data_IF_914224315888
#
_entry.id   IF_914224315888
#
_cell.length_a   1.000
_cell.length_b   1.000
_cell.length_c   1.000
_cell.angle_alpha   90.00
_cell.angle_beta   90.00
_cell.angle_gamma   90.00
#
_symmetry.space_group_name_H-M   'P 1'
#
loop_
_entity.id
_entity.type
_entity.pdbx_description
1 polymer ?
#
# COMPACT_ATOMS: atom_id res chain seq x y z
N UNK A 1 -5.83 -7.09 7.46
CA UNK A 1 -7.03 -6.92 6.96
C UNK A 1 -6.87 -6.76 5.61
N UNK A 2 -5.88 -6.78 4.57
CA UNK A 2 -5.80 -6.55 3.27
C UNK A 2 -6.38 -8.13 2.37
N UNK A 3 -6.60 -8.82 3.37
CA UNK A 3 -6.71 -10.34 2.97
C UNK A 3 -6.02 -11.24 2.79
N UNK A 4 -4.79 -11.07 3.15
CA UNK A 4 -3.72 -12.27 2.89
C UNK A 4 -3.77 -13.84 3.02
N UNK A 5 -4.25 -13.93 4.13
CA UNK A 5 -4.84 -15.39 4.47
C UNK A 5 -5.98 -15.71 4.13
N UNK A 6 -7.19 -14.95 3.30
CA UNK A 6 -8.28 -15.80 2.42
C UNK A 6 -7.18 -16.09 0.70
N UNK A 7 -6.50 -14.72 0.46
CA UNK A 7 -6.09 -15.29 -1.14
C UNK A 7 -5.30 -15.97 -1.24
N UNK A 8 -4.18 -16.35 0.32
CA UNK A 8 -3.52 -17.63 0.20
C UNK A 8 -4.04 -19.06 0.70
N UNK A 9 -5.44 -18.72 1.37
CA UNK A 9 -6.15 -20.06 1.28
C UNK A 9 -7.14 -20.22 0.22
N UNK A 10 -7.61 -19.27 -0.72
CA UNK A 10 -8.41 -19.56 -1.76
C UNK A 10 -7.12 -19.89 -3.36
N UNK A 11 -5.75 -19.73 -3.25
CA UNK A 11 -4.49 -20.12 -3.67
C UNK A 11 -4.65 -21.28 -3.43
N UNK A 12 -4.31 -21.64 -1.84
CA UNK A 12 -3.92 -23.59 -1.75
C UNK A 12 -5.11 -24.38 -1.85
N UNK A 13 -6.39 -23.18 -2.12
CA UNK A 13 -7.42 -24.80 -2.62
C UNK A 13 -7.67 -24.75 -4.09
N UNK A 14 -7.04 -24.36 -4.61
CA UNK A 14 -6.98 -24.30 -6.29
C UNK A 14 -6.04 -24.85 -6.93
N UNK A 15 -5.10 -24.52 -6.47
CA UNK A 15 -3.38 -25.45 -6.44
C UNK A 15 -2.78 -26.18 -6.04
N UNK A 16 -3.62 -26.90 -4.82
CA UNK A 16 -2.84 -28.55 -4.14
C UNK A 16 -3.80 -29.40 -4.15
N UNK A 17 -3.54 -30.58 -3.86
CA UNK A 17 -4.13 -31.99 -3.61
C UNK A 17 -4.67 -31.32 -1.79
N UNK A 18 -3.53 -31.11 -1.09
CA UNK A 18 -3.85 -31.45 0.44
C UNK A 18 -2.92 -30.12 1.07
N UNK A 19 -3.52 -29.47 1.65
CA UNK A 19 -3.11 -27.67 2.37
C UNK A 19 -3.41 -27.78 3.62
N UNK A 20 -2.78 -27.28 4.77
CA UNK A 20 -2.64 -27.14 5.82
C UNK A 20 -2.23 -25.85 6.49
N UNK A 21 -3.13 -25.16 6.98
CA UNK A 21 -2.72 -24.18 7.62
C UNK A 21 -2.32 -23.83 9.33
N UNK A 22 -1.44 -23.38 10.00
CA UNK A 22 -0.84 -22.86 10.94
C UNK A 22 -1.61 -21.37 11.17
N UNK A 23 -2.05 -21.09 12.25
CA UNK A 23 -2.37 -19.49 12.59
C UNK A 23 -1.83 -19.56 14.01
N UNK A 24 -0.51 -18.64 13.91
CA UNK A 24 0.30 -18.99 15.12
C UNK A 24 -0.13 -17.44 16.07
N UNK A 25 -1.30 -16.64 15.76
CA UNK A 25 -2.06 -15.69 16.91
C UNK A 25 -2.96 -16.56 17.17
N UNK A 26 -3.97 -17.18 16.73
CA UNK A 26 -4.91 -18.11 17.04
C UNK A 26 -4.41 -19.36 17.77
N UNK A 27 -3.40 -19.70 17.27
CA UNK A 27 -3.36 -21.14 18.24
C UNK A 27 -1.61 -21.06 19.27
N UNK A 28 -2.14 -20.32 20.13
CA UNK A 28 -0.51 -20.42 20.80
C UNK A 28 0.24 -21.52 20.69
N UNK A 29 -0.69 -23.16 21.03
CA UNK A 29 -0.02 -23.81 21.71
C UNK A 29 1.39 -24.65 20.58
N UNK A 30 0.55 -24.37 19.10
CA UNK A 30 0.99 -25.12 17.78
C UNK A 30 2.70 -24.32 17.46
N UNK A 31 3.37 -23.17 18.66
CA UNK A 31 4.64 -22.83 18.60
C UNK A 31 5.92 -23.91 19.53
N UNK A 32 4.69 -24.45 20.06
CA UNK A 32 5.70 -25.87 20.55
C UNK A 32 6.67 -26.73 19.56
N UNK A 33 5.68 -26.54 18.13
CA UNK A 33 6.29 -27.70 17.21
C UNK A 33 7.58 -27.14 16.89
N UNK A 34 7.76 -26.31 17.11
CA UNK A 34 9.35 -25.00 16.02
C UNK A 34 10.28 -25.18 17.46
N UNK A 35 9.86 -25.35 18.55
CA UNK A 35 10.69 -25.08 19.74
C UNK A 35 12.10 -26.40 19.80
N UNK A 36 12.14 -27.63 19.16
CA UNK A 36 12.89 -28.40 19.23
C UNK A 36 14.20 -28.09 18.12
N UNK A 37 14.48 -29.22 17.23
CA UNK A 37 15.15 -29.37 16.27
C UNK A 37 14.59 -29.17 15.32
N UNK A 38 15.28 -28.11 13.87
CA UNK A 38 14.67 -28.21 12.82
C UNK A 38 14.39 -29.36 11.92
N UNK A 39 14.06 -30.39 12.36
CA UNK A 39 14.16 -31.68 11.59
C UNK A 39 12.61 -31.99 11.16
N UNK A 40 12.60 -31.73 10.00
CA UNK A 40 11.49 -31.55 9.09
C UNK A 40 10.25 -32.69 9.49
N UNK A 41 10.85 -34.33 9.57
CA UNK A 41 9.84 -35.48 9.85
C UNK A 41 8.99 -34.75 11.50
N UNK A 42 10.02 -34.51 12.31
CA UNK A 42 8.93 -34.67 13.18
C UNK A 42 8.50 -32.94 12.95
N UNK A 43 8.29 -32.37 12.87
CA UNK A 43 7.85 -30.85 12.24
C UNK A 43 6.43 -31.51 11.43
N UNK A 44 6.68 -32.26 10.78
CA UNK A 44 5.50 -32.77 9.84
C UNK A 44 4.68 -33.53 10.59
N UNK A 45 5.22 -34.55 11.01
CA UNK A 45 4.46 -35.56 12.09
C UNK A 45 3.41 -34.78 13.07
N UNK A 46 3.94 -33.22 13.45
CA UNK A 46 3.37 -32.75 14.60
C UNK A 46 2.33 -31.87 13.78
N UNK A 47 2.34 -31.48 12.65
CA UNK A 47 1.85 -31.06 12.03
C UNK A 47 0.10 -31.92 11.70
N UNK A 48 0.87 -33.14 10.74
CA UNK A 48 -0.50 -34.07 10.34
C UNK A 48 -1.46 -34.61 10.97
N UNK A 49 -0.95 -34.38 13.42
CA UNK A 49 -1.62 -34.64 14.22
C UNK A 49 -2.73 -33.41 14.16
N UNK A 50 -2.36 -32.19 13.76
CA UNK A 50 -3.41 -31.14 14.27
C UNK A 50 -4.67 -31.35 13.79
N UNK A 51 -5.83 -30.62 14.47
CA UNK A 51 -6.90 -31.14 14.12
C UNK A 51 -7.73 -30.62 12.81
N UNK A 52 -8.72 -31.25 12.45
CA UNK A 52 -9.41 -30.89 11.44
C UNK A 52 -9.43 -29.16 10.79
N UNK A 53 -9.76 -28.74 11.83
CA UNK A 53 -9.71 -27.69 11.57
C UNK A 53 -8.40 -26.44 10.92
N UNK A 54 -7.12 -27.08 11.15
CA UNK A 54 -5.65 -26.81 10.44
C UNK A 54 -5.56 -27.58 9.15
N UNK A 55 -6.89 -27.82 8.25
CA UNK A 55 -7.03 -28.38 7.33
C UNK A 55 -7.93 -27.49 6.53
N UNK A 56 -6.84 -26.57 5.15
CA UNK A 56 -7.51 -26.07 4.10
C UNK A 56 -8.51 -26.35 3.12
N UNK A 57 -7.87 -27.88 3.13
CA UNK A 57 -8.90 -28.96 1.76
C UNK A 57 -9.38 -30.20 3.12
N UNK A 58 -10.75 -30.42 2.61
CA UNK A 58 -11.43 -31.43 3.52
C UNK A 58 -10.46 -32.69 3.37
N UNK A 59 -9.75 -33.68 4.22
CA UNK A 59 -9.01 -34.44 4.15
C UNK A 59 -8.00 -34.37 3.76
N UNK A 60 -7.45 -33.39 3.85
CA UNK A 60 -5.90 -33.15 3.74
C UNK A 60 -5.33 -34.70 4.74
N UNK A 61 -3.99 -34.98 3.66
CA UNK A 61 -2.83 -35.88 4.35
C UNK A 61 -1.80 -35.14 4.16
N UNK A 62 -0.62 -35.54 4.52
CA UNK A 62 0.63 -34.80 4.72
C UNK A 62 1.25 -36.13 3.29
N UNK A 63 1.21 -35.70 2.30
CA UNK A 63 2.13 -36.14 1.08
C UNK A 63 3.26 -35.38 0.28
N UNK A 64 4.47 -35.58 0.77
CA UNK A 64 5.49 -35.30 -0.19
C UNK A 64 4.94 -34.62 -1.45
N UNK A 65 5.54 -33.26 -2.23
CA UNK A 65 5.49 -32.88 -3.23
C UNK A 65 4.04 -32.45 -4.02
N UNK A 66 2.42 -32.94 -2.83
CA UNK A 66 1.21 -32.53 -2.95
C UNK A 66 1.04 -31.72 -2.12
N UNK A 67 1.30 -31.57 -1.15
CA UNK A 67 1.18 -30.44 0.10
C UNK A 67 2.00 -29.11 0.14
N UNK A 68 0.98 -28.38 0.58
CA UNK A 68 1.22 -26.79 1.00
C UNK A 68 0.84 -26.49 2.38
N UNK A 69 1.81 -25.86 3.02
CA UNK A 69 1.80 -25.69 4.37
C UNK A 69 1.40 -23.99 4.70
N UNK A 70 0.59 -23.17 4.81
CA UNK A 70 0.35 -22.00 5.33
C UNK A 70 0.97 -21.48 6.63
N UNK A 71 1.99 -20.89 6.79
CA UNK A 71 2.32 -20.27 8.23
C UNK A 71 1.64 -18.92 8.07
N UNK A 72 0.63 -18.78 8.54
CA UNK A 72 -0.22 -17.42 8.91
C UNK A 72 0.42 -16.57 10.07
N UNK A 73 0.33 -15.19 10.27
CA UNK A 73 0.98 -14.27 10.78
C UNK A 73 2.03 -15.00 11.51
N UNK A 74 2.95 -15.20 10.65
CA UNK A 74 5.02 -15.74 10.94
C UNK A 74 5.47 -14.80 12.13
N UNK A 75 5.15 -14.09 12.35
CA UNK A 75 5.35 -12.82 13.20
C UNK A 75 5.47 -12.93 14.28
N UNK A 76 4.21 -13.88 14.98
CA UNK A 76 3.94 -14.20 15.97
C UNK A 76 4.56 -15.87 16.53
N UNK A 77 5.58 -16.51 15.21
CA UNK A 77 6.46 -17.59 15.99
C UNK A 77 7.39 -17.57 15.22
N UNK A 78 8.70 -16.98 16.04
CA UNK A 78 10.02 -16.47 14.95
C UNK A 78 10.74 -17.80 14.49
N UNK A 79 10.61 -18.95 15.21
CA UNK A 79 11.58 -20.32 15.14
C UNK A 79 10.63 -21.09 14.45
N UNK A 80 9.21 -20.32 13.90
CA UNK A 80 8.55 -21.33 12.63
C UNK A 80 9.02 -20.62 11.30
N UNK A 81 9.61 -18.89 11.15
CA UNK A 81 10.05 -18.51 10.14
C UNK A 81 11.85 -19.34 10.21
N UNK A 82 12.61 -19.29 11.06
CA UNK A 82 13.64 -19.72 11.69
C UNK A 82 13.87 -21.35 10.69
N UNK A 83 13.01 -21.98 10.79
CA UNK A 83 12.45 -23.55 9.94
C UNK A 83 12.68 -23.70 8.56
N UNK A 84 12.13 -22.03 7.44
CA UNK A 84 12.19 -22.02 6.65
C UNK A 84 13.04 -22.32 5.86
N UNK A 85 14.86 -22.34 6.22
CA UNK A 85 15.70 -22.90 5.35
C UNK A 85 15.83 -24.17 5.60
N UNK A 86 15.12 -24.79 6.51
CA UNK A 86 14.96 -26.64 6.21
C UNK A 86 14.20 -27.00 5.66
N UNK A 87 13.45 -26.39 5.79
CA UNK A 87 12.10 -26.71 4.57
C UNK A 87 12.60 -26.66 3.10
N UNK A 88 12.85 -25.43 3.01
CA UNK A 88 13.61 -24.77 1.50
C UNK A 88 14.71 -26.61 1.01
N UNK A 89 15.82 -26.48 2.22
CA UNK A 89 16.93 -27.51 1.68
C UNK A 89 16.25 -29.04 1.39
N UNK A 90 14.83 -29.21 2.37
CA UNK A 90 14.32 -30.66 2.06
C UNK A 90 13.44 -31.10 1.34
N UNK A 91 12.51 -29.42 0.37
CA UNK A 91 11.88 -29.25 -0.95
C UNK A 91 10.83 -30.45 -0.87
N UNK A 92 10.33 -31.17 -0.07
CA UNK A 92 9.32 -32.42 -0.05
C UNK A 92 7.87 -31.42 0.26
N UNK A 93 7.72 -29.86 0.82
CA UNK A 93 6.63 -29.11 1.34
C UNK A 93 6.72 -27.89 0.98
N UNK A 94 5.84 -27.15 0.25
CA UNK A 94 5.65 -25.59 -0.48
C UNK A 94 5.31 -25.17 1.15
N UNK A 95 5.72 -24.05 1.13
CA UNK A 95 5.63 -23.22 2.71
C UNK A 95 5.04 -21.69 1.85
N UNK A 96 3.88 -21.32 2.25
CA UNK A 96 3.66 -20.22 2.37
C UNK A 96 3.63 -19.17 3.37
N UNK A 97 4.18 -18.18 3.54
CA UNK A 97 3.76 -17.50 4.66
C UNK A 97 3.10 -16.44 4.94
N UNK A 98 2.27 -15.86 5.77
CA UNK A 98 1.64 -14.88 5.45
C UNK A 98 2.23 -13.81 6.91
N UNK A 99 2.35 -12.56 6.78
CA UNK A 99 2.67 -11.55 8.15
C UNK A 99 2.37 -10.54 7.36
N UNK A 100 1.53 -9.80 8.66
CA UNK A 100 2.07 -8.46 8.87
C UNK A 100 3.10 -8.02 9.55
N UNK A 101 3.65 -6.83 9.38
CA UNK A 101 4.98 -5.89 10.01
C UNK A 101 6.19 -7.06 9.79
N UNK A 102 6.24 -7.67 9.09
CA UNK A 102 7.06 -8.97 8.36
C UNK A 102 8.76 -7.90 8.55
N UNK A 103 8.59 -6.40 8.51
CA UNK A 103 9.74 -5.92 8.68
C UNK A 103 9.88 -4.84 9.37
N UNK A 104 8.75 -4.11 10.31
CA UNK A 104 9.03 -3.54 11.75
C UNK A 104 10.35 -3.80 12.42
N UNK A 105 11.47 -3.26 12.35
CA UNK A 105 12.26 -3.21 13.44
C UNK A 105 11.48 -3.20 14.88
N UNK A 106 11.72 -3.88 15.78
CA UNK A 106 11.40 -3.88 17.08
C UNK A 106 9.62 -4.21 17.49
N UNK A 107 8.84 -4.37 16.19
CA UNK A 107 7.05 -4.19 16.83
C UNK A 107 7.35 -6.06 17.02
N UNK A 108 7.22 -6.97 16.56
CA UNK A 108 7.51 -8.36 16.59
C UNK A 108 8.65 -9.40 16.07
N UNK A 109 9.90 -8.98 16.46
CA UNK A 109 10.73 -9.51 16.79
C UNK A 109 10.86 -9.79 18.06
N UNK A 110 10.80 -11.14 18.49
CA UNK A 110 10.72 -11.76 19.74
C UNK A 110 12.10 -11.01 20.43
N UNK A 111 12.18 -10.72 21.69
CA UNK A 111 13.86 -10.36 21.58
C UNK A 111 14.14 -11.77 22.26
N UNK A 112 13.97 -12.96 22.26
CA UNK A 112 14.49 -13.96 22.25
C UNK A 112 15.17 -14.18 21.46
N UNK A 113 16.55 -14.92 21.61
CA UNK A 113 17.19 -15.67 20.38
C UNK A 113 16.91 -16.26 19.32
N UNK A 114 15.89 -15.79 18.07
CA UNK A 114 15.97 -16.22 17.37
C UNK A 114 17.33 -17.06 17.02
N UNK A 115 17.10 -18.15 16.42
CA UNK A 115 18.66 -18.81 15.63
C UNK A 115 18.46 -18.41 14.17
N UNK A 116 18.47 -16.92 14.49
CA UNK A 116 19.05 -16.44 12.97
C UNK A 116 17.75 -16.22 12.16
N UNK A 117 17.51 -15.38 11.42
CA UNK A 117 16.63 -15.63 10.14
C UNK A 117 17.33 -15.96 9.14
N UNK A 118 16.44 -16.98 8.90
CA UNK A 118 16.91 -17.44 7.50
C UNK A 118 16.88 -17.08 6.47
N UNK A 119 17.95 -15.90 6.22
CA UNK A 119 18.30 -15.01 4.99
C UNK A 119 18.77 -15.90 3.44
N UNK A 120 17.75 -15.78 2.79
CA UNK A 120 18.21 -16.35 1.57
C UNK A 120 17.09 -17.45 1.00
N UNK A 121 16.34 -17.68 2.32
CA UNK A 121 15.26 -18.90 2.50
C UNK A 121 13.94 -18.84 2.06
N UNK A 122 13.55 -17.29 1.88
CA UNK A 122 12.48 -16.65 1.69
C UNK A 122 12.48 -15.90 0.51
N UNK A 123 10.92 -16.08 -0.26
CA UNK A 123 11.03 -14.84 -1.13
C UNK A 123 9.38 -13.78 -0.72
N UNK A 124 9.58 -12.90 -0.49
CA UNK A 124 9.08 -11.80 0.12
C UNK A 124 8.40 -10.94 -1.23
N UNK A 125 6.65 -11.44 -1.15
CA UNK A 125 5.98 -10.64 -1.92
C UNK A 125 5.30 -9.65 -1.03
N UNK A 126 5.13 -8.03 -1.50
CA UNK A 126 4.27 -7.01 -0.52
C UNK A 126 2.99 -7.07 -1.32
N UNK A 127 2.14 -7.14 -0.33
CA UNK A 127 0.67 -6.90 -0.63
C UNK A 127 0.16 -5.64 -0.13
N UNK A 128 -0.84 -5.51 -1.01
CA UNK A 128 -1.13 -3.79 -0.61
C UNK A 128 -3.29 -4.24 -0.78
N UNK A 129 -3.47 -3.11 -0.25
CA UNK A 129 -5.32 -2.83 -0.78
C UNK A 129 -5.12 -3.38 -1.98
N UNK A 130 -6.55 -3.69 -2.41
CA UNK A 130 -6.97 -3.64 -4.11
C UNK A 130 -6.80 -2.05 -4.84
N UNK A 131 -5.90 -2.79 -5.92
CA UNK A 131 -5.70 -1.18 -6.68
C UNK A 131 -6.92 -1.19 -7.47
N UNK A 132 -6.99 -0.04 -8.48
CA UNK A 132 -8.18 0.60 -9.60
C UNK A 132 -8.50 -0.39 -10.36
N UNK A 133 -7.91 -1.47 -10.80
CA UNK A 133 -8.12 -1.95 -11.59
C UNK A 133 -8.20 -3.21 -10.77
N UNK A 134 -8.06 -3.82 -10.04
CA UNK A 134 -8.58 -4.60 -8.93
C UNK A 134 -10.43 -4.76 -8.82
N UNK A 135 -10.57 -3.60 -8.61
CA UNK A 135 -11.63 -2.54 -8.12
C UNK A 135 -13.21 -2.64 -9.20
N UNK A 136 -12.21 -2.61 -10.14
CA UNK A 136 -12.99 -2.84 -11.88
C UNK A 136 -13.47 -4.37 -11.67
N UNK A 137 -12.68 -5.21 -11.50
CA UNK A 137 -12.89 -6.68 -11.68
C UNK A 137 -13.76 -7.14 -10.38
N UNK A 138 -13.79 -6.35 -9.37
CA UNK A 138 -14.59 -6.83 -8.31
C UNK A 138 -16.27 -6.24 -8.32
N UNK A 139 -15.75 -5.18 -9.40
CA UNK A 139 -17.30 -4.77 -9.91
C UNK A 139 -17.86 -5.41 -11.48
N UNK A 140 -16.98 -6.55 -11.55
CA UNK A 140 -17.30 -7.02 -13.10
C UNK A 140 -17.52 -6.30 -14.20
N UNK A 141 -16.53 -5.41 -14.43
CA UNK A 141 -15.96 -4.83 -15.39
C UNK A 141 -15.46 -5.91 -16.47
N UNK A 142 -15.90 -5.43 -17.97
CA UNK A 142 -15.07 -6.74 -19.02
C UNK A 142 -14.15 -6.41 -18.76
N UNK A 143 -13.59 -7.51 -18.98
CA UNK A 143 -11.88 -7.55 -19.63
C UNK A 143 -11.99 -6.70 -20.26
N UNK A 144 -12.41 -6.92 -21.99
CA UNK A 144 -11.92 -6.23 -23.16
C UNK A 144 -12.18 -4.83 -23.06
N UNK A 145 -12.89 -4.45 -22.17
CA UNK A 145 -12.82 -2.59 -21.91
C UNK A 145 -11.57 -2.13 -21.35
N UNK A 146 -11.28 -3.19 -20.19
CA UNK A 146 -10.24 -2.75 -19.18
C UNK A 146 -8.83 -2.97 -20.69
N UNK A 147 -8.89 -4.00 -21.55
CA UNK A 147 -7.70 -4.18 -22.60
C UNK A 147 -7.71 -3.03 -22.89
N UNK A 148 -8.98 -2.67 -23.71
CA UNK A 148 -8.76 -1.59 -24.91
C UNK A 148 -8.48 -0.16 -24.37
N UNK A 149 -8.80 0.44 -22.86
CA UNK A 149 -7.90 1.30 -22.09
C UNK A 149 -6.70 1.05 -22.59
N UNK A 150 -5.98 -0.20 -22.06
CA UNK A 150 -4.43 -0.14 -22.34
C UNK A 150 -4.28 -0.09 -23.50
N UNK A 151 -5.05 -0.45 -24.15
CA UNK A 151 -4.28 -0.05 -26.08
C UNK A 151 -4.30 1.00 -26.27
N UNK A 152 -5.41 1.96 -25.77
CA UNK A 152 -5.22 3.41 -26.11
C UNK A 152 -4.59 3.94 -25.40
N UNK A 153 -3.94 3.81 -24.42
CA UNK A 153 -2.73 4.30 -23.55
C UNK A 153 -1.49 4.07 -24.39
N UNK A 154 -1.24 2.86 -24.31
CA UNK A 154 0.16 2.34 -25.07
C UNK A 154 0.03 2.82 -26.42
N UNK A 155 -0.52 2.78 -27.39
CA UNK A 155 -0.71 4.07 -28.80
C UNK A 155 -1.32 4.80 -28.42
N UNK A 156 -1.38 5.99 -27.56
CA UNK A 156 -1.33 7.48 -27.07
C UNK A 156 -3.00 7.80 -27.60
N UNK A 157 -3.79 7.03 -28.31
CA UNK A 157 -5.13 7.30 -28.65
C UNK A 157 -6.07 8.10 -27.52
N UNK A 158 -7.21 8.68 -27.89
CA UNK A 158 -7.93 8.78 -27.11
C UNK A 158 -8.81 7.49 -26.89
N UNK A 159 -9.47 7.65 -25.44
CA UNK A 159 -10.34 6.37 -25.06
C UNK A 159 -11.84 7.14 -25.77
N UNK A 160 -12.62 5.88 -26.09
CA UNK A 160 -14.00 6.17 -26.75
C UNK A 160 -14.71 7.20 -25.57
N UNK A 161 -15.51 8.65 -25.81
CA UNK A 161 -15.83 9.34 -25.22
C UNK A 161 -16.56 8.78 -24.25
N UNK A 162 -17.30 8.29 -24.82
CA UNK A 162 -18.72 7.68 -23.58
C UNK A 162 -18.02 6.52 -22.36
N UNK A 163 -16.72 5.96 -22.72
CA UNK A 163 -16.25 4.88 -22.03
C UNK A 163 -15.44 5.69 -21.25
N UNK A 164 -14.77 6.97 -21.35
CA UNK A 164 -14.44 8.13 -20.82
C UNK A 164 -15.08 8.52 -19.47
N UNK A 165 -16.16 8.64 -19.70
CA UNK A 165 -16.98 9.25 -18.59
C UNK A 165 -17.31 8.27 -17.76
N UNK A 166 -17.69 7.58 -18.31
CA UNK A 166 -17.87 6.19 -17.60
C UNK A 166 -16.74 5.89 -16.79
N UNK A 167 -15.02 5.88 -17.04
CA UNK A 167 -14.01 5.52 -15.78
C UNK A 167 -13.64 6.57 -15.10
N UNK A 168 -14.21 7.91 -15.47
CA UNK A 168 -14.38 9.02 -14.34
C UNK A 168 -15.29 8.74 -13.26
N UNK A 169 -16.69 8.11 -13.82
CA UNK A 169 -17.32 8.18 -12.37
C UNK A 169 -17.15 6.99 -11.95
N UNK A 170 -16.47 5.69 -12.36
CA UNK A 170 -15.44 4.70 -11.77
C UNK A 170 -14.18 5.05 -10.72
N UNK A 171 -13.54 5.74 -11.09
CA UNK A 171 -12.66 6.16 -10.17
C UNK A 171 -12.69 6.80 -9.27
N UNK A 172 -13.94 7.95 -9.65
CA UNK A 172 -14.71 8.60 -8.57
C UNK A 172 -15.17 8.00 -6.93
N UNK A 173 -15.90 6.29 -7.34
CA UNK A 173 -16.35 5.81 -6.44
C UNK A 173 -15.28 5.18 -6.20
N UNK A 174 -14.40 4.77 -6.75
CA UNK A 174 -12.79 3.95 -6.30
C UNK A 174 -12.11 5.03 -4.93
N UNK A 175 -12.30 6.53 -5.48
CA UNK A 175 -11.49 7.50 -4.60
C UNK A 175 -12.23 7.25 -2.99
N UNK A 176 -13.52 7.31 -3.25
CA UNK A 176 -14.57 7.18 -1.83
C UNK A 176 -14.36 5.80 -1.51
N UNK A 177 -14.20 4.88 -2.30
CA UNK A 177 -14.35 3.86 -1.48
C UNK A 177 -12.53 2.90 -0.76
N UNK A 178 -12.30 3.57 -1.58
CA UNK A 178 -10.34 2.97 -1.34
C UNK A 178 -10.13 1.25 -1.84
N UNK A 179 -9.31 0.53 -1.56
CA UNK A 179 -8.99 -0.61 -1.89
C UNK A 179 -8.94 -1.81 -1.05
N UNK A 180 -9.23 -1.79 0.08
CA UNK A 180 -9.79 -2.14 1.55
C UNK A 180 -11.01 -2.94 1.05
N UNK A 181 -10.14 -4.72 1.43
CA UNK A 181 -11.40 -5.98 0.25
C UNK A 181 -12.91 -5.48 1.39
N UNK A 182 -12.69 -5.43 2.85
CA UNK A 182 -14.25 -5.42 3.27
C UNK A 182 -15.30 -4.15 2.73
N UNK A 183 -14.26 -2.96 2.80
CA UNK A 183 -15.01 -1.80 2.04
C UNK A 183 -15.46 -2.27 0.67
N UNK A 184 -14.60 -2.54 -0.32
CA UNK A 184 -15.09 -2.65 -1.63
C UNK A 184 -16.06 -3.89 -1.66
N UNK A 185 -16.28 -5.05 -0.99
CA UNK A 185 -17.19 -5.72 -0.61
C UNK A 185 -18.55 -5.36 -0.45
N UNK A 186 -18.14 -4.59 0.68
CA UNK A 186 -19.76 -3.90 1.32
C UNK A 186 -20.06 -2.86 0.04
N UNK A 187 -19.43 -2.35 -0.35
CA UNK A 187 -19.47 -1.22 -1.74
C UNK A 187 -20.53 -1.70 -2.60
N UNK A 188 -20.39 -3.39 -3.37
CA UNK A 188 -20.90 -3.97 -3.77
C UNK A 188 -22.08 -4.36 -3.64
N UNK A 189 -21.91 -5.02 -2.30
CA UNK A 189 -23.11 -5.32 -1.75
C UNK A 189 -24.46 -4.21 -1.52
N UNK A 190 -24.30 -2.97 -1.12
CA UNK A 190 -25.12 -1.85 -0.84
C UNK A 190 -25.27 -0.99 -2.06
N UNK A 191 -24.41 -0.36 -2.75
CA UNK A 191 -24.09 0.57 -3.21
C UNK A 191 -24.10 1.92 -2.32
N UNK A 192 -23.72 1.77 -0.96
CA UNK A 192 -24.35 3.15 -0.37
C UNK A 192 -23.01 3.68 0.40
N UNK A 193 -22.70 4.61 0.03
CA UNK A 193 -21.50 5.45 0.86
C UNK A 193 -21.59 5.59 2.12
N UNK A 194 -22.79 6.15 2.80
CA UNK A 194 -23.13 5.64 4.15
C UNK A 194 -22.78 4.75 4.87
N UNK A 195 -23.23 3.19 4.57
CA UNK A 195 -22.48 2.15 4.98
C UNK A 195 -20.64 2.01 4.70
N UNK A 196 -20.20 2.56 3.59
CA UNK A 196 -18.96 2.26 3.64
C UNK A 196 -18.18 2.89 4.11
N UNK A 197 -18.75 4.03 4.42
CA UNK A 197 -18.19 5.16 5.54
C UNK A 197 -17.97 4.30 7.30
N UNK A 198 -19.20 3.61 7.28
CA UNK A 198 -19.18 3.16 8.75
C UNK A 198 -17.20 2.10 8.73
N UNK A 199 -17.65 1.34 7.86
CA UNK A 199 -16.57 0.31 7.65
C UNK A 199 -15.22 0.90 8.26
N UNK A 200 -14.85 2.03 7.04
CA UNK A 200 -14.06 2.95 7.05
C UNK A 200 -13.72 3.40 8.32
N UNK A 201 -14.50 4.11 8.71
CA UNK A 201 -14.36 4.77 10.37
C UNK A 201 -14.31 3.39 11.27
N UNK A 202 -14.90 2.36 11.50
CA UNK A 202 -14.38 1.32 12.01
C UNK A 202 -12.96 1.41 11.74
N UNK A 203 -12.45 0.79 10.74
CA UNK A 203 -11.45 0.40 10.00
C UNK A 203 -10.26 1.42 10.88
N UNK A 204 -10.53 2.58 10.63
CA UNK A 204 -9.34 3.89 11.45
C UNK A 204 -9.35 3.26 12.99
N UNK A 205 -10.43 3.19 13.31
CA UNK A 205 -10.61 2.81 15.52
C UNK A 205 -10.12 1.63 15.53
N UNK A 206 -10.03 0.65 14.50
CA UNK A 206 -9.14 -0.70 14.78
C UNK A 206 -7.82 -0.57 14.52
N UNK A 207 -7.49 0.18 13.53
CA UNK A 207 -6.08 0.81 13.36
C UNK A 207 -5.23 1.46 14.66
N UNK A 208 -6.15 2.18 15.09
CA UNK A 208 -5.75 3.65 16.63
C UNK A 208 -5.18 2.68 17.46
N UNK A 209 -6.32 1.83 17.70
CA UNK A 209 -5.70 0.81 18.68
C UNK A 209 -4.75 0.19 18.90
N UNK A 210 -3.76 -0.42 18.15
CA UNK A 210 -2.63 -0.83 17.60
C UNK A 210 -1.82 -0.18 17.70
N UNK A 211 -1.94 1.27 17.81
CA UNK A 211 -0.63 2.66 18.00
C UNK A 211 0.00 2.50 19.24
N UNK A 212 1.19 2.40 18.88
CA UNK A 212 2.21 2.43 19.64
C UNK A 212 2.14 0.73 20.30
N UNK A 213 1.83 -0.27 20.41
CA UNK A 213 1.74 -1.67 20.98
C UNK A 213 3.52 -1.68 20.25
N UNK A 214 3.58 -3.02 21.48
CA UNK A 214 5.30 -3.55 20.83
C UNK A 214 5.24 -4.85 22.01
N UNK A 215 6.13 -5.93 21.50
CA UNK A 215 6.29 -7.23 22.23
C UNK A 215 7.21 -6.64 23.57
N UNK A 216 7.20 -6.42 24.82
CA UNK A 216 7.96 -6.57 25.33
C UNK A 216 8.90 -7.42 26.03
N UNK A 217 10.15 -7.46 27.13
CA UNK A 217 10.80 -8.65 27.07
C UNK A 217 10.41 -10.07 27.60
N UNK A 218 8.92 -10.31 27.96
CA UNK A 218 8.77 -11.45 28.36
C UNK A 218 7.72 -11.78 26.82
N UNK A 219 7.62 -10.88 25.99
CA UNK A 219 6.75 -11.41 24.77
C UNK A 219 5.41 -10.57 24.86
N UNK A 220 4.59 -10.07 25.39
CA UNK A 220 3.83 -9.67 25.67
C UNK A 220 3.52 -8.97 25.41
N UNK A 221 2.30 -8.19 24.20
CA UNK A 221 2.05 -7.22 23.84
C UNK A 221 1.87 -6.16 24.79
N UNK A 222 2.62 -5.12 24.70
CA UNK A 222 1.79 -3.72 25.22
C UNK A 222 2.21 -2.64 24.76
N UNK A 223 1.82 -1.65 25.62
CA UNK A 223 1.58 -0.24 24.70
C UNK A 223 2.07 1.00 25.32
N UNK A 224 3.05 1.22 24.36
CA UNK A 224 3.52 2.45 24.76
C UNK A 224 2.83 3.83 24.70
N UNK A 225 2.13 4.80 25.77
CA UNK A 225 1.00 5.65 25.79
C UNK A 225 1.39 6.86 25.11
N UNK A 226 2.46 7.50 25.47
CA UNK A 226 2.82 8.51 25.33
C UNK A 226 3.56 8.55 23.36
N UNK A 227 4.16 7.03 23.12
CA UNK A 227 4.41 6.75 21.89
C UNK A 227 2.87 7.05 20.78
N UNK A 228 2.11 5.96 21.26
CA UNK A 228 0.45 5.89 20.70
C UNK A 228 0.21 7.44 20.56
N UNK A 229 0.14 8.56 21.78
CA UNK A 229 -0.35 9.19 21.31
C UNK A 229 -0.06 10.70 20.38
N UNK A 230 1.26 10.03 20.21
CA UNK A 230 2.76 10.89 18.95
C UNK A 230 2.02 10.12 17.38
N UNK A 231 1.47 9.02 17.44
CA UNK A 231 1.24 8.16 16.80
C UNK A 231 -0.40 9.06 15.65
N UNK A 232 -1.04 8.63 17.04
CA UNK A 232 -2.22 9.80 16.73
C UNK A 232 -1.69 11.11 16.21
N UNK A 233 -1.50 11.50 16.97
CA UNK A 233 -1.53 13.28 16.52
C UNK A 233 -0.75 13.04 15.13
N UNK A 234 0.28 12.84 14.70
CA UNK A 234 0.86 12.70 13.33
C UNK A 234 -0.09 12.17 12.34
N UNK A 235 -1.06 10.88 12.62
CA UNK A 235 -1.85 10.72 11.65
C UNK A 235 -3.34 11.44 11.48
N UNK A 236 -3.66 11.83 12.86
CA UNK A 236 -4.74 12.53 12.35
C UNK A 236 -4.55 14.06 11.65
N UNK A 237 -3.47 14.61 11.90
CA UNK A 237 -2.80 15.79 11.20
C UNK A 237 -2.66 15.50 9.79
N UNK A 238 -2.33 14.51 9.19
CA UNK A 238 -2.22 13.79 7.70
C UNK A 238 -3.10 14.94 6.42
N UNK A 239 -4.26 15.13 7.04
CA UNK A 239 -5.60 15.40 5.81
C UNK A 239 -5.25 17.17 5.94
N UNK A 240 -4.58 17.32 7.28
CA UNK A 240 -4.34 19.18 7.55
C UNK A 240 -2.93 19.57 6.70
N UNK A 241 -2.12 18.73 6.78
CA UNK A 241 -0.78 18.96 6.17
C UNK A 241 -0.80 18.94 5.00
N UNK A 242 -1.86 18.03 4.20
CA UNK A 242 -2.09 17.77 2.57
C UNK A 242 -3.22 19.07 1.62
N UNK A 243 -4.13 19.79 3.08
CA UNK A 243 -4.25 20.77 2.39
C UNK A 243 -3.59 22.12 2.71
N UNK A 244 -2.90 22.34 2.94
CA UNK A 244 -1.63 23.29 3.01
C UNK A 244 -1.39 23.43 1.17
N UNK A 245 -1.10 24.67 0.59
CA UNK A 245 -0.38 24.99 -0.38
C UNK A 245 1.09 24.66 0.14
N UNK A 246 1.95 24.76 0.41
CA UNK A 246 3.19 23.77 0.65
C UNK A 246 2.58 22.65 1.47
N UNK A 247 2.65 21.83 0.75
CA UNK A 247 2.16 20.30 1.24
C UNK A 247 3.50 19.59 1.96
N UNK A 248 4.78 19.99 2.42
CA UNK A 248 5.92 19.76 3.12
C UNK A 248 5.23 19.69 4.32
N UNK A 249 5.76 18.46 5.05
CA UNK A 249 5.18 18.09 6.43
C UNK A 249 6.04 19.19 7.65
N UNK A 250 5.10 19.67 8.13
CA UNK A 250 5.54 20.46 9.06
C UNK A 250 4.76 20.43 10.34
N UNK A 251 5.74 19.77 11.15
CA UNK A 251 5.75 19.34 12.63
C UNK A 251 4.65 20.53 13.40
N UNK A 252 5.26 21.54 13.30
CA UNK A 252 4.24 22.46 14.08
C UNK A 252 2.75 22.75 13.78
N UNK A 253 2.07 21.92 12.53
CA UNK A 253 0.78 21.73 12.28
C UNK A 253 0.11 20.52 13.32
N UNK A 254 0.90 20.11 13.80
CA UNK A 254 0.52 18.87 14.72
C UNK A 254 0.53 19.59 16.14
N UNK A 255 1.07 20.54 16.49
CA UNK A 255 1.10 21.11 17.39
C UNK A 255 2.52 22.19 17.41
N UNK A 256 2.38 23.33 17.89
CA UNK A 256 3.07 24.47 18.16
C UNK A 256 4.99 24.09 18.98
N UNK A 257 4.24 23.49 19.44
CA UNK A 257 5.86 22.57 20.23
C UNK A 257 6.24 21.26 19.75
N UNK A 258 5.63 20.53 19.14
CA UNK A 258 6.32 19.36 18.54
C UNK A 258 7.41 19.92 17.36
N UNK A 259 8.45 18.72 17.37
CA UNK A 259 9.45 19.14 16.42
C UNK A 259 9.80 17.43 16.35
N UNK A 260 10.71 17.53 14.87
CA UNK A 260 11.55 16.46 14.47
C UNK A 260 12.08 15.42 15.52
N UNK A 261 12.94 15.77 16.46
CA UNK A 261 13.16 14.71 17.54
C UNK A 261 12.32 14.26 18.12
N UNK A 262 10.88 14.62 18.28
CA UNK A 262 9.80 13.82 19.23
C UNK A 262 8.80 12.83 18.45
N UNK A 263 8.88 13.25 17.16
CA UNK A 263 7.64 12.61 16.29
C UNK A 263 8.00 11.87 15.04
N UNK A 264 9.71 11.75 14.29
CA UNK A 264 10.03 11.18 13.88
C UNK A 264 10.08 9.58 13.88
N UNK A 265 9.79 9.21 15.39
CA UNK A 265 9.61 7.72 15.60
C UNK A 265 8.34 7.17 15.33
N UNK A 266 7.63 8.49 15.13
CA UNK A 266 5.80 7.97 15.04
C UNK A 266 5.87 8.29 13.38
N UNK A 267 6.19 8.85 12.72
CA UNK A 267 6.10 8.67 10.97
C UNK A 267 6.55 7.40 10.75
N UNK A 268 7.95 6.99 11.48
CA UNK A 268 8.50 5.97 10.74
C UNK A 268 7.62 4.74 11.05
N UNK A 269 7.19 4.35 12.26
CA UNK A 269 6.08 3.35 12.67
C UNK A 269 4.99 3.05 11.72
N UNK A 270 3.93 4.68 11.97
CA UNK A 270 3.02 4.24 10.66
C UNK A 270 3.34 4.09 9.15
N UNK A 271 4.58 4.44 8.70
CA UNK A 271 5.48 4.20 7.48
C UNK A 271 5.73 2.39 7.63
N UNK A 272 5.94 2.12 8.68
CA UNK A 272 6.29 0.67 8.60
C UNK A 272 5.11 0.13 8.83
N UNK A 273 4.12 0.10 9.62
CA UNK A 273 2.47 -0.61 9.68
C UNK A 273 2.33 -0.18 8.20
N UNK A 274 2.09 0.46 7.42
CA UNK A 274 1.63 0.65 6.20
C UNK A 274 0.34 1.33 5.96
N UNK A 275 0.11 2.05 6.74
CA UNK A 275 -0.78 3.45 6.88
C UNK A 275 -0.36 4.62 5.80
N UNK A 276 1.11 4.82 5.91
CA UNK A 276 1.14 5.89 4.86
C UNK A 276 2.23 5.91 4.25
N UNK A 277 2.69 6.97 3.49
CA UNK A 277 3.62 6.62 2.39
C UNK A 277 4.22 8.19 2.57
N UNK A 278 5.60 7.96 2.70
CA UNK A 278 6.75 9.24 2.51
C UNK A 278 7.39 9.71 1.11
N UNK A 279 6.95 11.06 0.78
CA UNK A 279 7.59 11.29 -0.67
C UNK A 279 8.65 12.60 -0.53
N UNK A 280 10.07 12.14 -1.02
CA UNK A 280 11.16 12.97 -0.47
C UNK A 280 11.22 13.94 -1.57
N UNK A 281 11.79 15.23 -1.04
CA UNK A 281 12.03 16.49 -2.06
C UNK A 281 13.51 15.60 -2.64
N UNK A 282 13.41 15.93 -3.83
CA UNK A 282 14.97 15.89 -4.20
C UNK A 282 15.58 17.29 -4.75
N UNK A 283 16.64 17.29 -4.00
CA UNK A 283 17.99 18.18 -4.82
C UNK A 283 17.97 18.54 -5.96
N UNK A 284 18.21 17.94 -6.83
CA UNK A 284 18.18 17.86 -8.22
C UNK A 284 17.85 16.54 -8.71
N UNK A 285 17.15 16.41 -10.32
CA UNK A 285 16.58 15.76 -10.85
C UNK A 285 17.62 14.91 -11.70
N UNK A 286 18.29 13.92 -11.35
CA UNK A 286 19.17 13.32 -11.71
C UNK A 286 18.85 11.48 -10.91
N UNK A 287 19.24 10.93 -11.60
CA UNK A 287 19.18 9.21 -11.12
C UNK A 287 20.76 8.70 -10.62
N UNK A 288 20.57 7.70 -9.46
CA UNK A 288 19.54 7.57 -8.81
C UNK A 288 19.05 8.09 -7.68
N UNK A 289 17.74 8.64 -7.85
CA UNK A 289 16.61 9.73 -7.23
C UNK A 289 16.97 9.73 -5.56
N UNK A 290 17.64 8.27 -5.25
CA UNK A 290 17.76 8.25 -3.57
C UNK A 290 18.67 9.46 -3.21
N UNK A 291 20.09 8.97 -4.11
CA UNK A 291 21.09 10.12 -3.80
C UNK A 291 21.01 11.46 -3.09
N UNK A 292 20.06 11.75 -4.38
CA UNK A 292 19.56 13.42 -4.42
C UNK A 292 18.62 13.94 -3.23
N UNK A 293 17.88 12.53 -2.55
CA UNK A 293 16.56 13.09 -1.67
C UNK A 293 16.60 13.19 -0.76
N UNK A 294 16.30 14.73 0.00
CA UNK A 294 16.82 15.57 1.04
C UNK A 294 15.63 14.63 2.58
N UNK A 295 16.09 14.03 2.92
CA UNK A 295 15.52 13.29 4.56
C UNK A 295 14.42 14.23 5.04
N UNK A 296 15.32 15.80 5.35
CA UNK A 296 14.23 16.50 6.30
C UNK A 296 12.93 17.22 5.09
N UNK A 297 12.90 16.93 4.02
CA UNK A 297 12.05 17.86 3.28
C UNK A 297 11.35 16.69 2.51
N UNK A 298 10.13 16.36 3.43
CA UNK A 298 9.23 15.38 2.47
C UNK A 298 7.25 15.32 2.82
N UNK A 299 6.64 15.14 1.93
CA UNK A 299 5.74 15.21 1.85
C UNK A 299 5.03 13.68 2.54
N UNK A 300 3.57 13.79 3.09
CA UNK A 300 3.24 12.38 3.50
C UNK A 300 1.73 12.04 3.07
N UNK A 301 1.47 10.81 2.94
CA UNK A 301 0.31 10.29 2.05
C UNK A 301 -0.17 9.31 2.79
N UNK A 302 -1.36 9.19 2.85
CA UNK A 302 -1.97 7.72 2.66
C UNK A 302 -2.13 7.14 2.40
N UNK A 303 -1.62 5.38 2.80
CA UNK A 303 -1.60 4.45 1.61
C UNK A 303 -3.24 3.88 1.05
N UNK A 304 -4.07 4.43 1.22
CA UNK A 304 -5.37 3.92 1.09
C UNK A 304 -6.13 5.22 0.84
N UNK A 305 -6.62 5.67 -0.68
CA UNK A 305 -7.13 6.68 -0.49
C UNK A 305 -8.36 7.13 0.04
N UNK A 306 -9.51 5.91 -0.02
CA UNK A 306 -10.82 5.73 0.89
C UNK A 306 -10.61 5.97 2.28
N UNK A 307 -9.68 5.31 3.36
CA UNK A 307 -9.09 5.88 4.20
C UNK A 307 -8.93 7.29 4.32
N UNK A 308 -8.07 8.27 3.42
CA UNK A 308 -7.72 9.48 3.58
C UNK A 308 -9.45 10.19 3.35
N UNK A 309 -9.99 9.69 2.31
CA UNK A 309 -11.69 10.88 2.70
C UNK A 309 -12.38 10.05 3.89
N UNK A 310 -12.24 9.03 4.54
CA UNK A 310 -12.93 9.04 5.68
C UNK A 310 -12.38 9.35 6.25
N UNK A 311 -11.19 10.20 6.79
CA UNK A 311 -10.84 11.21 7.67
C UNK A 311 -10.99 12.16 7.33
N UNK A 312 -11.86 12.94 6.01
CA UNK A 312 -12.29 14.29 6.17
C UNK A 312 -13.63 14.23 6.28
N UNK A 313 -13.94 15.63 5.90
CA UNK A 313 -15.85 15.76 6.58
C UNK A 313 -16.24 14.81 6.02
N UNK A 314 -17.93 14.50 6.25
CA UNK A 314 -18.79 13.21 5.96
C UNK A 314 -19.47 13.99 4.69
N UNK A 315 -19.43 15.06 3.82
CA UNK A 315 -19.69 15.54 2.85
C UNK A 315 -18.66 15.09 1.47
N UNK A 316 -17.51 15.18 1.80
CA UNK A 316 -16.27 15.06 0.89
C UNK A 316 -16.98 13.80 0.14
N UNK A 317 -17.38 12.82 0.36
CA UNK A 317 -17.96 11.74 -0.93
C UNK A 317 -18.60 12.07 -1.80
N UNK A 318 -19.70 13.01 -1.36
CA UNK A 318 -20.96 13.67 -1.94
C UNK A 318 -19.68 14.52 -2.90
N UNK A 319 -19.35 14.99 -2.59
CA UNK A 319 -18.54 16.57 -3.41
C UNK A 319 -17.29 15.70 -4.41
N UNK A 320 -17.17 14.68 -3.72
CA UNK A 320 -15.95 13.79 -5.07
C UNK A 320 -16.99 13.05 -6.25
N UNK A 321 -18.35 12.53 -6.15
CA UNK A 321 -19.25 12.34 -6.76
C UNK A 321 -19.79 13.32 -7.99
N UNK A 322 -19.91 14.17 -7.37
CA UNK A 322 -20.38 15.30 -8.29
C UNK A 322 -19.56 16.42 -8.45
N UNK A 323 -18.69 16.04 -8.09
CA UNK A 323 -17.42 16.77 -9.18
C UNK A 323 -17.37 18.25 -8.69
N UNK A 324 -17.60 18.62 -7.07
CA UNK A 324 -17.92 20.21 -6.72
C UNK A 324 -16.65 19.45 -5.60
N UNK A 325 -15.53 19.20 -5.17
CA UNK A 325 -14.44 19.47 -3.88
C UNK A 325 -13.93 20.80 -4.12
N UNK A 326 -13.99 21.84 -4.78
CA UNK A 326 -13.70 22.86 -4.95
C UNK A 326 -12.01 23.12 -4.98
N UNK A 327 -11.62 23.58 -3.98
CA UNK A 327 -10.35 23.98 -3.75
C UNK A 327 -9.47 22.22 -3.14
N UNK A 328 -9.92 21.67 -2.34
CA UNK A 328 -9.25 20.57 -1.90
C UNK A 328 -9.05 19.47 -3.22
N UNK A 329 -9.43 19.81 -4.11
CA UNK A 329 -9.88 18.67 -4.86
C UNK A 329 -7.84 17.55 -5.48
N UNK A 330 -6.83 18.83 -5.34
CA UNK A 330 -5.71 18.58 -5.37
C UNK A 330 -4.77 17.63 -4.22
N UNK A 331 -5.06 17.98 -3.35
CA UNK A 331 -4.74 16.89 -2.06
C UNK A 331 -5.41 15.57 -2.52
N UNK A 332 -6.49 15.06 -2.92
CA UNK A 332 -7.10 13.61 -3.30
C UNK A 332 -6.58 13.62 -4.52
N UNK A 333 -6.17 13.84 -5.56
CA UNK A 333 -5.70 13.40 -6.59
C UNK A 333 -4.43 13.05 -6.28
N UNK A 334 -3.65 14.06 -5.89
CA UNK A 334 -2.14 13.37 -5.63
C UNK A 334 -1.96 12.59 -4.17
N UNK A 335 -2.94 11.87 -3.57
CA UNK A 335 -2.71 11.12 -2.88
C UNK A 335 -2.96 9.86 -3.30
N UNK A 336 -3.67 9.92 -4.55
CA UNK A 336 -3.92 8.78 -5.72
C UNK A 336 -3.13 8.86 -6.35
N UNK A 337 -2.32 9.49 -6.84
CA UNK A 337 -0.94 9.31 -7.44
C UNK A 337 -0.08 8.57 -6.43
N UNK A 338 0.46 9.17 -5.53
CA UNK A 338 1.17 8.36 -4.87
C UNK A 338 0.85 7.07 -4.43
N UNK A 339 -0.32 6.78 -3.79
CA UNK A 339 -1.20 5.49 -4.02
C UNK A 339 -0.68 4.38 -5.00
N UNK A 340 -0.66 5.14 -5.94
CA UNK A 340 -0.86 4.30 -7.61
C UNK A 340 0.99 3.60 -7.55
N UNK A 341 1.99 5.09 -7.48
CA UNK A 341 3.41 4.75 -7.01
C UNK A 341 3.49 3.62 -6.10
N UNK A 342 3.23 3.72 -5.21
CA UNK A 342 3.80 2.69 -3.67
C UNK A 342 3.51 1.66 -4.09
N UNK A 343 2.06 0.95 -4.43
CA UNK A 343 1.58 0.03 -5.38
C UNK A 343 2.38 -0.95 -5.96
N UNK A 344 2.81 -0.21 -6.44
CA UNK A 344 3.63 -0.52 -7.96
C UNK A 344 4.95 -0.69 -7.64
N UNK A 345 5.39 -0.59 -5.89
CA UNK A 345 6.43 -0.64 -5.82
C UNK A 345 7.55 0.53 -5.99
N UNK A 346 7.21 1.73 -6.25
CA UNK A 346 8.00 3.19 -6.93
C UNK A 346 7.90 3.90 -5.37
N UNK A 347 9.47 4.32 -5.06
CA UNK A 347 9.11 5.31 -4.36
C UNK A 347 9.20 6.76 -4.60
N UNK A 348 8.38 6.96 -3.88
CA UNK A 348 7.73 8.41 -3.53
C UNK A 348 9.30 9.83 -3.70
N UNK A 349 9.08 10.47 -4.94
CA UNK A 349 9.84 11.57 -5.27
C UNK A 349 8.91 12.48 -5.69
N UNK A 350 9.38 13.78 -5.14
CA UNK A 350 8.76 15.09 -5.55
C UNK A 350 10.08 16.39 -5.97
N UNK A 351 10.01 17.30 -6.52
CA UNK A 351 10.64 18.42 -6.58
C UNK A 351 10.34 19.75 -6.68
N UNK A 352 11.02 20.60 -5.20
CA UNK A 352 10.71 21.62 -4.76
C UNK A 352 12.07 22.31 -4.62
N UNK A 353 11.44 24.04 -5.24
CA UNK A 353 12.48 24.69 -4.81
C UNK A 353 11.90 26.02 -3.95
N UNK A 354 12.61 26.82 -3.45
CA UNK A 354 12.31 28.04 -2.21
C UNK A 354 12.03 29.14 -3.80
N UNK A 355 12.04 28.96 -4.68
CA UNK A 355 11.31 29.83 -5.75
C UNK A 355 9.84 29.44 -6.09
N UNK A 356 9.55 29.06 -5.45
CA UNK A 356 8.07 28.07 -5.74
C UNK A 356 7.73 27.34 -6.78
N UNK A 357 9.22 26.59 -7.44
CA UNK A 357 8.64 25.43 -8.31
C UNK A 357 8.65 24.45 -7.65
N UNK A 358 7.38 23.85 -8.15
CA UNK A 358 6.92 22.85 -7.42
C UNK A 358 6.57 21.32 -8.54
N UNK A 359 6.48 20.16 -8.03
CA UNK A 359 6.57 19.23 -9.13
C UNK A 359 6.16 18.12 -8.15
N UNK A 360 4.68 17.59 -8.62
CA UNK A 360 3.84 16.41 -7.50
C UNK A 360 4.94 15.38 -7.56
N UNK A 361 5.24 14.70 -8.31
CA UNK A 361 6.25 14.18 -8.42
C UNK A 361 6.98 13.56 -9.69
N UNK A 362 8.40 13.05 -9.54
CA UNK A 362 9.63 12.54 -10.16
C UNK A 362 9.18 10.78 -9.72
N UNK A 363 9.35 10.24 -11.33
CA UNK A 363 9.48 8.96 -11.41
C UNK A 363 9.83 8.33 -12.65
N UNK A 364 10.70 6.93 -12.73
CA UNK A 364 10.48 6.49 -13.80
C UNK A 364 9.42 5.68 -14.54
N UNK A 365 9.58 6.10 -15.62
CA UNK A 365 8.57 5.12 -16.31
C UNK A 365 9.08 5.38 -17.99
N UNK A 366 8.47 4.48 -18.40
CA UNK A 366 9.34 3.60 -19.69
C UNK A 366 10.65 3.84 -19.35
N UNK A 367 11.29 3.21 -18.44
CA UNK A 367 13.12 3.63 -18.78
C UNK A 367 13.76 4.93 -18.89
N UNK A 368 12.43 5.84 -18.53
CA UNK A 368 13.29 7.01 -18.46
C UNK A 368 12.76 8.25 -17.03
N UNK A 369 12.95 9.09 -17.12
CA UNK A 369 12.51 9.88 -15.95
C UNK A 369 11.46 11.05 -16.35
N UNK A 370 10.48 11.03 -15.95
CA UNK A 370 9.80 11.66 -16.08
C UNK A 370 9.05 12.84 -14.97
N UNK A 371 8.88 13.90 -14.83
CA UNK A 371 7.88 14.62 -14.18
C UNK A 371 6.55 14.23 -14.63
N UNK A 372 5.88 13.77 -12.99
CA UNK A 372 4.60 13.40 -12.72
C UNK A 372 3.45 14.35 -12.16
N UNK A 373 2.73 15.04 -13.06
CA UNK A 373 1.49 16.21 -12.30
C UNK A 373 -0.02 15.94 -12.34
N UNK A 374 -0.16 15.99 -10.80
CA UNK A 374 -1.85 15.51 -10.24
C UNK A 374 -2.39 16.68 -10.98
N UNK A 375 -3.44 17.32 -11.97
CA UNK A 375 -4.35 18.37 -12.19
C UNK A 375 -5.77 17.96 -12.15
N UNK A 376 -6.42 17.76 -11.21
CA UNK A 376 -7.82 17.96 -10.93
C UNK A 376 -9.17 18.36 -12.45
N UNK A 377 -8.33 19.61 -12.99
CA UNK A 377 -8.83 19.60 -14.12
C UNK A 377 -8.06 19.83 -15.16
N UNK A 378 -8.01 20.44 -16.29
CA UNK A 378 -7.37 21.24 -17.74
C UNK A 378 -6.24 22.79 -16.80
N UNK A 379 -5.46 22.18 -15.32
CA UNK A 379 -4.32 23.26 -15.14
C UNK A 379 -3.40 23.41 -16.26
N UNK A 380 -2.87 24.63 -16.52
CA UNK A 380 -1.40 24.72 -16.58
C UNK A 380 -0.29 24.20 -15.71
N UNK A 381 0.47 23.22 -16.64
CA UNK A 381 1.83 23.25 -16.03
C UNK A 381 2.91 23.60 -15.65
N UNK A 382 2.86 25.17 -15.35
CA UNK A 382 3.96 26.09 -15.62
C UNK A 382 5.33 25.90 -14.86
N UNK A 383 5.38 24.94 -13.58
CA UNK A 383 6.63 24.32 -12.97
C UNK A 383 7.20 23.73 -13.67
N UNK A 384 6.38 22.38 -14.41
CA UNK A 384 7.26 21.34 -15.48
C UNK A 384 7.53 22.12 -16.67
N UNK A 385 7.07 22.77 -16.99
CA UNK A 385 7.60 23.88 -18.26
C UNK A 385 8.95 24.43 -18.24
N UNK A 386 8.80 25.13 -17.00
CA UNK A 386 9.62 25.45 -16.24
C UNK A 386 11.30 24.82 -16.09
N UNK A 387 10.74 23.58 -15.72
CA UNK A 387 12.05 22.56 -15.34
C UNK A 387 12.16 22.16 -16.88
N UNK A 388 11.79 21.71 -17.45
CA UNK A 388 11.84 20.68 -18.79
C UNK A 388 12.84 21.74 -19.70
N UNK A 389 12.55 23.08 -19.47
CA UNK A 389 13.10 24.19 -20.65
C UNK A 389 14.44 24.40 -19.78
N UNK A 390 15.03 24.05 -18.53
CA UNK A 390 16.46 24.19 -17.78
C UNK A 390 17.17 23.16 -18.16
N UNK A 391 17.90 23.47 -18.76
CA UNK A 391 19.40 22.65 -18.92
C UNK A 391 19.70 22.07 -18.04
N UNK A 392 19.97 22.43 -16.43
CA UNK A 392 20.16 22.39 -15.56
C UNK A 392 19.86 20.91 -15.06
N UNK A 393 18.69 20.60 -15.66
CA UNK A 393 17.54 19.42 -15.14
C UNK A 393 17.63 18.17 -16.44
N UNK A 394 18.17 16.95 -16.18
CA UNK A 394 18.29 16.44 -16.98
C UNK A 394 16.83 15.45 -17.37
N UNK A 395 15.47 16.27 -17.74
CA UNK A 395 14.50 15.48 -17.48
C UNK A 395 13.80 16.43 -18.88
N UNK A 396 13.22 15.32 -19.83
CA UNK A 396 12.37 15.53 -21.03
C UNK A 396 11.02 15.42 -21.16
N UNK A 397 10.84 14.02 -19.92
CA UNK A 397 9.61 13.88 -20.42
C UNK A 397 8.38 14.59 -19.41
N UNK A 398 7.13 14.72 -19.82
CA UNK A 398 5.93 15.14 -19.13
C UNK A 398 4.63 14.10 -18.63
N UNK A 399 4.40 13.14 -17.69
CA UNK A 399 3.10 12.87 -17.45
C UNK A 399 2.11 13.76 -16.67
N UNK A 400 1.13 14.09 -17.39
CA UNK A 400 0.09 14.92 -16.93
C UNK A 400 -0.94 13.99 -16.65
N UNK A 401 -1.19 13.52 -15.17
CA UNK A 401 -2.49 12.88 -14.91
C UNK A 401 -3.80 14.03 -15.15
N UNK A 402 -4.76 14.05 -15.23
CA UNK A 402 -6.34 14.34 -14.96
C UNK A 402 -7.41 13.89 -15.50
N UNK A 403 -8.26 14.75 -15.15
CA UNK A 403 -10.03 14.45 -16.31
C UNK A 403 -9.89 14.17 -17.50
N UNK A 404 -8.98 14.95 -18.58
CA UNK A 404 -8.93 14.67 -19.92
C UNK A 404 -8.41 13.53 -20.74
N UNK A 405 -9.02 13.64 -21.93
CA UNK A 405 -8.28 12.52 -22.43
C UNK A 405 -7.54 12.04 -22.61
N UNK A 406 -6.83 11.04 -23.02
CA UNK A 406 -5.83 10.43 -23.45
C UNK A 406 -5.37 11.42 -24.99
N UNK A 407 -3.63 12.21 -24.71
CA UNK A 407 -3.54 13.06 -25.59
C UNK A 407 -2.06 13.51 -25.14
N UNK A 408 -1.52 13.83 -26.59
CA UNK A 408 0.25 13.75 -26.57
C UNK A 408 0.24 15.39 -27.20
N UNK A 409 1.11 16.32 -26.92
CA UNK A 409 1.33 17.38 -27.32
C UNK A 409 3.11 17.75 -26.97
N UNK A 410 3.86 17.94 -28.03
CA UNK A 410 5.31 17.79 -27.72
C UNK A 410 5.73 16.46 -26.88
N UNK A 411 6.16 16.87 -25.91
CA UNK A 411 7.08 15.91 -24.73
C UNK A 411 6.24 15.67 -23.12
N UNK A 412 4.77 16.11 -23.61
CA UNK A 412 3.77 16.34 -22.88
C UNK A 412 2.68 15.23 -22.96
N UNK A 413 2.72 14.31 -22.00
CA UNK A 413 1.82 13.11 -22.62
C UNK A 413 0.63 13.04 -21.30
N UNK A 414 -0.74 13.36 -21.65
CA UNK A 414 -1.63 13.99 -21.40
C UNK A 414 -2.29 12.30 -20.85
N UNK A 415 -2.60 12.08 -19.78
CA UNK A 415 -3.77 10.73 -19.67
C UNK A 415 -4.90 11.13 -18.29
N UNK A 416 -5.85 10.03 -18.37
CA UNK A 416 -6.76 10.24 -17.39
C UNK A 416 -6.52 9.97 -16.02
N UNK A 417 -6.40 10.15 -14.82
CA UNK A 417 -6.42 9.62 -13.83
C UNK A 417 -6.52 8.22 -13.43
N UNK A 418 -7.68 7.61 -13.75
CA UNK A 418 -7.94 6.09 -13.85
C UNK A 418 -7.14 5.20 -14.95
N UNK A 419 -6.15 5.60 -15.22
CA UNK A 419 -5.18 5.14 -16.19
C UNK A 419 -3.50 5.34 -14.92
N UNK A 420 -3.63 6.28 -14.14
CA UNK A 420 -2.35 5.80 -13.01
C UNK A 420 -1.79 4.44 -12.72
N UNK A 421 -2.45 3.07 -12.19
CA UNK A 421 -2.16 1.90 -11.54
C UNK A 421 -1.29 1.67 -13.23
N UNK A 422 -2.11 1.89 -14.61
CA UNK A 422 -1.53 1.37 -15.29
C UNK A 422 -0.15 1.81 -16.00
N UNK A 423 -0.26 3.61 -16.47
CA UNK A 423 0.69 4.27 -16.81
C UNK A 423 2.36 4.04 -16.01
N UNK A 424 1.98 4.45 -15.14
CA UNK A 424 2.69 4.31 -13.95
C UNK A 424 3.91 3.19 -13.86
N UNK A 425 3.23 2.16 -14.35
CA UNK A 425 3.94 0.60 -14.51
C UNK A 425 4.75 0.39 -15.47
N UNK A 426 4.94 1.20 -16.13
CA UNK A 426 5.65 1.01 -17.52
C UNK A 426 6.85 1.79 -17.39
#
# INVERSE_FOLDING_TARGET
QIGKTYAVKEFAKSNYENAFILDFRKQVSIHSIFEGDFDIDNIILSISALPKENRIIKNSKMIPYKTVLVFDELQDCPNARSSLKYFKEDGRYDVICTGSLLGIEGYRVSKKPSRGIAVGSEEQIEMFPMDFEEFLWALNIDKNIINNLKLCIDEKKEFPTFLHEKFLDLIRKYICVGGMPEVVSKFIETNDLVEVRKIQNRLIIDYKSDFGTHLNDNNEIVTDELERTKIMDVFDSIPKQLAKENKKFQYSVIDKKAKSRTHESAIKWLKNYGLIDICYNLSTIEEPFDFFSIKNQFKVYVSDIGLLVAMLDKDVPFKILSNDLGIGKGMIYENLIAEALHKLGKPLYYFSKDSGLEIDFVSNIYSKTYLVEAKAKSGNTKSAKTVLNNSNYKVNNLLKLTSQNIGVFDNKFTAPYYSAFYILNK
#
